data_IF_074688531028
#
_entry.id   IF_074688531028
#
_cell.length_a   1.000
_cell.length_b   1.000
_cell.length_c   1.000
_cell.angle_alpha   90.00
_cell.angle_beta   90.00
_cell.angle_gamma   90.00
#
_symmetry.space_group_name_H-M   'P 1'
#
loop_
_entity.id
_entity.type
_entity.pdbx_description
1 polymer ?
#
# COMPACT_ATOMS: atom_id res chain seq x y z
N UNK A 1 -23.50 3.31 2.70
CA UNK A 1 -23.01 3.33 4.39
C UNK A 1 -23.84 2.26 5.42
N UNK A 2 -23.54 1.16 5.89
CA UNK A 2 -24.35 0.43 7.03
C UNK A 2 -24.30 1.43 7.58
N UNK A 3 -25.29 0.87 8.92
CA UNK A 3 -25.32 1.47 10.10
C UNK A 3 -24.91 1.99 11.34
N UNK A 4 -23.50 1.07 11.38
CA UNK A 4 -21.74 1.31 12.53
C UNK A 4 -21.54 2.69 11.38
N UNK A 5 -20.96 2.54 10.12
CA UNK A 5 -20.40 3.69 9.58
C UNK A 5 -21.41 5.16 9.54
N UNK A 6 -22.51 4.83 9.58
CA UNK A 6 -23.49 6.21 9.71
C UNK A 6 -23.24 6.82 11.07
N UNK A 7 -22.91 6.18 12.43
CA UNK A 7 -22.84 6.67 13.68
C UNK A 7 -21.35 7.24 13.18
N UNK A 8 -20.42 6.05 12.51
CA UNK A 8 -19.21 6.55 12.82
C UNK A 8 -18.60 8.17 11.83
N UNK A 9 -19.52 8.01 10.91
CA UNK A 9 -19.56 9.28 10.26
C UNK A 9 -19.92 10.77 10.99
N UNK A 10 -20.93 10.44 11.41
CA UNK A 10 -22.07 11.22 12.28
C UNK A 10 -20.93 11.92 13.71
N UNK A 11 -20.07 11.60 13.62
CA UNK A 11 -18.97 11.65 14.87
C UNK A 11 -18.03 11.83 13.81
N UNK A 12 -17.00 11.76 13.25
CA UNK A 12 -16.43 12.59 12.28
C UNK A 12 -16.70 13.80 11.92
N UNK A 13 -18.07 13.79 11.15
CA UNK A 13 -18.51 14.77 10.86
C UNK A 13 -18.64 16.45 11.97
N UNK A 14 -18.50 15.85 13.08
CA UNK A 14 -19.02 16.70 14.03
C UNK A 14 -17.49 16.98 14.47
N UNK A 15 -16.47 16.38 14.65
CA UNK A 15 -15.03 16.96 14.88
C UNK A 15 -14.51 17.84 13.61
N UNK A 16 -14.90 17.19 12.24
CA UNK A 16 -14.82 18.10 11.29
C UNK A 16 -15.47 19.54 11.37
N UNK A 17 -16.20 19.93 12.06
CA UNK A 17 -17.16 20.93 12.03
C UNK A 17 -16.51 21.90 13.07
N UNK A 18 -15.83 21.16 14.13
CA UNK A 18 -15.64 21.48 15.62
C UNK A 18 -14.05 22.11 15.42
N UNK A 19 -13.39 21.46 14.67
CA UNK A 19 -11.60 21.90 14.05
C UNK A 19 -11.83 22.81 13.22
N UNK A 20 -12.73 23.00 12.45
CA UNK A 20 -13.03 23.68 11.30
C UNK A 20 -13.21 25.20 11.82
N UNK A 21 -13.70 25.26 13.15
CA UNK A 21 -14.18 26.41 14.05
C UNK A 21 -13.45 26.96 14.75
N UNK A 22 -12.53 25.93 15.36
CA UNK A 22 -11.92 26.03 16.24
C UNK A 22 -10.37 26.32 16.11
N UNK A 23 -9.64 25.64 15.13
CA UNK A 23 -8.15 25.09 14.53
C UNK A 23 -7.57 25.51 13.44
N UNK A 24 -8.34 25.11 12.49
CA UNK A 24 -8.26 25.65 11.09
C UNK A 24 -9.57 25.55 10.22
N UNK A 25 -10.11 26.54 9.87
CA UNK A 25 -11.21 26.44 8.55
C UNK A 25 -10.81 25.23 7.18
N UNK A 26 -11.70 24.57 7.51
CA UNK A 26 -11.79 23.68 6.26
C UNK A 26 -12.71 23.91 4.76
N UNK A 27 -12.17 25.09 4.12
CA UNK A 27 -12.48 25.63 3.23
C UNK A 27 -13.18 24.46 2.08
N UNK A 28 -12.41 23.51 2.03
CA UNK A 28 -12.84 22.49 0.79
C UNK A 28 -14.28 22.16 1.34
N UNK A 29 -14.86 22.13 2.59
CA UNK A 29 -15.99 21.57 2.78
C UNK A 29 -16.63 22.86 2.34
N UNK A 30 -17.46 22.87 1.19
CA UNK A 30 -18.44 23.88 0.85
C UNK A 30 -19.81 23.90 0.71
N UNK A 31 -20.41 22.59 1.20
CA UNK A 31 -21.92 21.94 1.09
C UNK A 31 -21.99 20.59 1.52
N UNK A 32 -22.54 20.33 2.09
CA UNK A 32 -23.25 18.93 2.58
C UNK A 32 -22.30 17.57 2.15
N UNK A 33 -22.78 17.65 0.25
CA UNK A 33 -22.33 16.93 -0.68
C UNK A 33 -20.86 16.81 -0.58
N UNK A 34 -20.21 17.90 -0.20
CA UNK A 34 -18.67 17.79 0.10
C UNK A 34 -18.17 17.18 1.34
N UNK A 35 -18.89 17.25 2.23
CA UNK A 35 -19.06 16.97 3.80
C UNK A 35 -19.21 15.38 3.98
N UNK A 36 -20.20 14.90 3.25
CA UNK A 36 -21.21 13.39 2.76
C UNK A 36 -19.77 12.77 2.16
N UNK A 37 -19.54 13.21 1.22
CA UNK A 37 -18.15 12.31 0.01
C UNK A 37 -16.83 12.59 0.80
N UNK A 38 -16.12 13.01 1.58
CA UNK A 38 -15.28 13.20 2.06
C UNK A 38 -15.60 12.29 3.13
N UNK A 39 -16.48 12.04 4.05
CA UNK A 39 -16.53 11.94 5.23
C UNK A 39 -16.48 10.16 4.28
N UNK A 40 -17.53 9.77 3.51
CA UNK A 40 -17.37 8.60 2.62
C UNK A 40 -16.10 8.08 2.30
N UNK A 41 -15.25 8.79 1.80
CA UNK A 41 -13.60 8.16 1.30
C UNK A 41 -13.15 7.92 3.20
N UNK A 42 -13.24 8.69 3.99
CA UNK A 42 -12.78 7.87 5.19
C UNK A 42 -13.17 6.58 5.87
N UNK A 43 -14.48 6.70 5.24
CA UNK A 43 -15.21 5.63 6.44
C UNK A 43 -14.90 4.22 5.37
N UNK A 44 -15.06 4.95 3.87
CA UNK A 44 -14.48 3.71 2.71
C UNK A 44 -12.90 3.31 3.02
N UNK A 45 -11.80 3.92 3.70
CA UNK A 45 -10.72 4.05 3.55
C UNK A 45 -9.97 3.29 5.15
N UNK A 46 -11.15 3.33 6.05
CA UNK A 46 -10.72 2.85 7.12
C UNK A 46 -11.41 1.25 7.53
N UNK A 47 -12.28 0.76 6.17
CA UNK A 47 -12.71 -0.39 5.83
C UNK A 47 -12.03 -1.32 5.11
N UNK A 48 -11.00 -0.19 4.35
CA UNK A 48 -10.06 -1.49 3.53
C UNK A 48 -9.42 -1.56 4.25
N UNK A 49 -8.51 -0.80 5.31
CA UNK A 49 -7.48 -0.88 6.19
C UNK A 49 -8.02 -2.69 7.37
N UNK A 50 -9.26 -1.86 7.82
CA UNK A 50 -9.67 -2.97 8.52
C UNK A 50 -10.00 -4.37 8.24
N UNK A 51 -10.55 -4.07 6.84
CA UNK A 51 -10.45 -5.63 5.99
C UNK A 51 -8.88 -7.08 5.79
N UNK A 52 -8.33 -5.91 6.14
CA UNK A 52 -6.51 -6.17 6.05
C UNK A 52 -6.73 -6.68 7.59
N UNK A 53 -6.79 -6.24 8.20
CA UNK A 53 -6.36 -6.38 9.42
C UNK A 53 -7.66 -7.51 9.92
N UNK A 54 -8.45 -7.99 9.82
CA UNK A 54 -9.85 -9.00 10.40
C UNK A 54 -8.97 -10.27 9.17
N UNK A 55 -8.78 -10.07 7.83
CA UNK A 55 -7.75 -10.99 7.61
C UNK A 55 -6.33 -11.71 8.35
N UNK A 56 -5.95 -10.71 9.43
CA UNK A 56 -5.22 -11.66 10.52
C UNK A 56 -5.89 -12.45 11.14
N UNK A 57 -7.12 -12.43 11.55
CA UNK A 57 -8.31 -13.32 12.51
C UNK A 57 -8.64 -14.16 11.97
N UNK A 58 -9.06 -14.14 10.82
CA UNK A 58 -10.65 -14.95 9.96
C UNK A 58 -9.95 -16.02 9.37
N UNK A 59 -10.63 -17.11 9.60
CA UNK A 59 -9.99 -18.41 8.96
C UNK A 59 -10.15 -18.57 7.67
N UNK A 60 -8.96 -18.64 7.10
CA UNK A 60 -8.37 -18.56 5.26
C UNK A 60 -8.47 -19.63 5.02
N UNK A 61 -8.58 -20.24 3.65
CA UNK A 61 -8.53 -21.93 3.27
C UNK A 61 -7.12 -22.05 2.65
N UNK A 62 -6.52 -22.84 3.01
CA UNK A 62 -4.80 -23.50 2.64
C UNK A 62 -4.85 -23.08 1.48
N UNK A 63 -5.99 -23.57 -0.07
CA UNK A 63 -5.78 -23.13 -0.95
C UNK A 63 -4.96 -21.75 -1.79
N UNK A 64 -5.19 -20.72 -0.73
CA UNK A 64 -5.04 -19.16 -1.12
C UNK A 64 -3.85 -19.48 -0.90
N UNK A 65 -2.85 -19.92 -0.41
CA UNK A 65 -1.11 -19.97 -0.74
C UNK A 65 -0.91 -20.79 -1.55
N UNK A 66 -1.00 -21.64 -2.61
CA UNK A 66 -0.92 -22.60 -3.59
C UNK A 66 -1.10 -21.55 -4.90
N UNK A 67 0.60 -21.08 -5.71
CA UNK A 67 0.08 -20.07 -6.83
C UNK A 67 -1.14 -21.03 -8.19
N UNK A 68 -1.07 -22.25 -8.40
CA UNK A 68 -1.70 -23.36 -9.25
C UNK A 68 -3.37 -23.11 -8.67
N UNK A 69 -3.84 -22.65 -7.18
CA UNK A 69 -4.84 -22.82 -7.41
C UNK A 69 -5.56 -21.79 -8.11
N UNK A 70 -7.10 -21.79 -8.15
CA UNK A 70 -7.60 -20.54 -8.93
C UNK A 70 -8.36 -19.65 -7.36
N UNK A 71 -8.27 -20.05 -6.08
CA UNK A 71 -8.15 -19.53 -5.03
C UNK A 71 -7.19 -18.73 -5.03
N UNK A 72 -5.93 -18.89 -5.39
CA UNK A 72 -4.69 -18.21 -5.16
C UNK A 72 -4.58 -16.62 -5.21
N UNK A 73 -4.51 -15.94 -3.54
CA UNK A 73 -4.77 -14.41 -3.44
C UNK A 73 -3.20 -14.21 -2.63
N UNK A 74 -2.32 -13.43 -2.84
CA UNK A 74 -1.03 -13.70 -2.29
C UNK A 74 -1.04 -12.42 -1.23
N UNK A 75 -2.51 -11.77 -0.86
CA UNK A 75 -2.58 -10.95 0.20
C UNK A 75 -3.07 -11.89 1.32
N UNK A 76 -4.08 -12.62 1.18
CA UNK A 76 -4.55 -13.95 1.99
C UNK A 76 -3.72 -15.20 2.07
N UNK A 77 -2.47 -14.86 1.39
CA UNK A 77 -1.64 -16.20 1.37
C UNK A 77 -0.24 -15.73 2.74
N UNK A 78 -0.24 -14.59 2.58
CA UNK A 78 0.57 -13.57 3.11
C UNK A 78 0.07 -13.80 4.90
N UNK A 79 -0.63 -13.11 4.91
CA UNK A 79 -1.99 -13.14 5.88
C UNK A 79 -1.72 -14.75 6.74
N UNK A 80 -1.75 -15.75 5.96
CA UNK A 80 -2.12 -16.91 6.57
C UNK A 80 -0.13 -17.54 6.85
N UNK A 81 0.93 -17.14 6.14
CA UNK A 81 1.77 -17.26 6.55
C UNK A 81 2.75 -16.26 7.43
N UNK A 82 1.83 -14.94 7.83
CA UNK A 82 2.53 -14.04 9.04
C UNK A 82 2.16 -14.90 10.15
N UNK A 83 0.72 -15.46 10.32
CA UNK A 83 -0.10 -16.64 11.48
C UNK A 83 1.12 -17.69 11.83
N UNK A 84 1.92 -18.40 10.82
CA UNK A 84 2.53 -19.73 10.72
C UNK A 84 3.54 -19.30 11.42
N UNK A 85 4.00 -18.06 11.04
CA UNK A 85 5.41 -17.65 11.20
C UNK A 85 5.90 -17.80 10.16
N UNK A 86 5.79 -17.60 9.41
CA UNK A 86 6.97 -17.76 7.82
C UNK A 86 6.64 -16.24 7.39
N UNK A 87 7.77 -15.56 8.04
CA UNK A 87 7.63 -14.13 7.91
C UNK A 87 8.48 -13.82 6.90
N UNK A 88 9.70 -14.43 6.32
CA UNK A 88 10.53 -14.31 5.06
C UNK A 88 9.27 -13.96 3.50
N UNK A 89 8.22 -15.07 3.42
CA UNK A 89 7.62 -15.84 2.58
C UNK A 89 6.34 -14.48 3.03
N UNK A 90 6.15 -14.51 3.63
CA UNK A 90 4.83 -13.62 3.64
C UNK A 90 5.64 -11.82 3.54
N UNK A 91 6.44 -11.41 3.80
CA UNK A 91 6.90 -10.13 3.05
C UNK A 91 7.13 -10.56 1.73
N UNK A 92 7.84 -11.69 1.23
CA UNK A 92 8.19 -11.69 -0.79
C UNK A 92 6.64 -11.72 -0.91
N UNK A 93 5.77 -12.23 -0.43
CA UNK A 93 4.52 -12.47 -1.42
C UNK A 93 3.66 -10.85 -1.18
N UNK A 94 4.05 -10.29 -0.24
CA UNK A 94 3.22 -8.41 -0.06
C UNK A 94 4.30 -7.72 -0.96
N UNK A 95 5.27 -8.01 -1.39
CA UNK A 95 6.02 -7.12 -1.90
C UNK A 95 5.57 -7.80 -3.34
N UNK A 96 5.65 -9.03 -3.71
CA UNK A 96 4.96 -9.10 -5.18
C UNK A 96 3.89 -8.35 -5.63
N UNK A 97 2.50 -8.60 -4.26
CA UNK A 97 1.51 -8.31 -4.40
C UNK A 97 1.62 -6.22 -5.15
N UNK A 98 2.65 -5.84 -4.36
CA UNK A 98 2.42 -3.97 -4.63
C UNK A 98 3.29 -3.97 -5.88
N UNK A 99 3.87 -4.87 -6.02
CA UNK A 99 5.23 -4.50 -7.06
C UNK A 99 4.24 -5.02 -8.79
N UNK A 100 3.61 -5.73 -8.48
CA UNK A 100 2.36 -6.35 -9.33
C UNK A 100 1.03 -5.07 -9.93
N UNK A 101 0.93 -5.08 -8.43
CA UNK A 101 -0.34 -4.48 -8.15
C UNK A 101 -1.79 -5.48 -8.62
N UNK A 102 -2.77 -5.64 -8.25
CA UNK A 102 -3.98 -6.36 -8.66
C UNK A 102 -4.73 -5.54 -9.80
N UNK A 103 -4.62 -6.55 -10.97
CA UNK A 103 -5.22 -5.98 -12.22
C UNK A 103 -6.39 -6.23 -12.60
N UNK A 104 -7.57 -5.25 -13.11
CA UNK A 104 -8.75 -5.34 -13.15
C UNK A 104 -9.41 -6.69 -13.93
N UNK A 105 -8.48 -7.17 -15.01
CA UNK A 105 -8.97 -8.18 -15.61
C UNK A 105 -8.11 -9.13 -15.55
N UNK A 106 -6.83 -9.20 -15.79
CA UNK A 106 -5.96 -10.17 -15.46
C UNK A 106 -6.00 -10.86 -13.87
N UNK A 107 -6.66 -9.98 -12.98
CA UNK A 107 -6.15 -10.52 -11.00
C UNK A 107 -5.01 -10.40 -10.52
N UNK A 108 -4.36 -11.28 -9.92
CA UNK A 108 -3.11 -11.61 -9.88
C UNK A 108 -2.23 -12.50 -10.36
N UNK A 109 -2.50 -12.99 -11.26
CA UNK A 109 -1.74 -13.51 -12.44
C UNK A 109 -0.22 -13.41 -12.55
N UNK A 110 0.19 -12.04 -13.33
CA UNK A 110 1.60 -11.21 -12.74
C UNK A 110 2.28 -12.36 -11.46
N UNK A 111 1.67 -12.38 -10.10
CA UNK A 111 2.09 -12.70 -8.87
C UNK A 111 2.11 -14.42 -9.12
N UNK A 112 0.85 -14.88 -9.15
CA UNK A 112 0.95 -16.21 -9.67
C UNK A 112 2.03 -16.46 -10.39
N UNK A 113 2.30 -16.04 -11.90
CA UNK A 113 3.53 -16.56 -12.70
C UNK A 113 4.64 -16.56 -12.28
N UNK A 114 4.88 -15.40 -11.13
CA UNK A 114 6.04 -14.95 -10.82
C UNK A 114 6.47 -15.75 -10.08
N UNK A 115 5.96 -16.00 -9.03
CA UNK A 115 5.80 -17.31 -7.38
C UNK A 115 5.74 -18.54 -8.15
N UNK A 116 4.73 -19.26 -9.00
CA UNK A 116 5.15 -20.29 -9.49
C UNK A 116 6.01 -21.00 -10.43
N UNK A 117 6.38 -22.17 -10.27
CA UNK A 117 7.37 -22.15 -11.11
C UNK A 117 6.87 -23.67 -12.09
N UNK A 118 6.39 -23.84 -13.46
CA UNK A 118 5.51 -24.68 -14.04
C UNK A 118 6.24 -25.86 -13.98
N UNK A 119 5.60 -26.97 -13.83
CA UNK A 119 5.98 -28.33 -13.72
C UNK A 119 6.78 -28.75 -12.56
N UNK A 120 7.07 -27.93 -11.58
CA UNK A 120 7.29 -28.51 -10.41
C UNK A 120 6.51 -27.89 -9.53
N UNK A 121 6.96 -29.15 -8.25
CA UNK A 121 5.68 -28.65 -6.49
C UNK A 121 6.50 -27.81 -6.22
N UNK A 122 7.96 -27.19 -6.36
CA UNK A 122 8.04 -25.99 -5.75
C UNK A 122 7.79 -24.92 -6.39
N UNK A 123 8.19 -23.26 -5.47
CA UNK A 123 7.76 -22.03 -6.14
C UNK A 123 8.99 -20.97 -5.92
N UNK A 124 8.90 -20.20 -6.60
CA UNK A 124 9.79 -18.94 -6.30
C UNK A 124 10.12 -18.37 -4.63
N UNK A 125 10.05 -19.22 -4.14
CA UNK A 125 10.23 -18.69 -2.53
C UNK A 125 11.34 -17.76 -2.40
N UNK A 126 11.08 -17.28 -1.00
CA UNK A 126 12.07 -15.96 -0.54
C UNK A 126 13.92 -17.05 -0.63
N UNK A 127 13.85 -18.09 0.13
CA UNK A 127 14.85 -19.02 0.17
C UNK A 127 15.36 -19.29 -1.18
N UNK A 128 14.38 -19.54 -2.40
CA UNK A 128 14.73 -20.12 -3.85
C UNK A 128 15.46 -19.08 -4.37
N UNK A 129 14.69 -17.67 -4.36
CA UNK A 129 15.18 -16.56 -5.09
C UNK A 129 16.00 -16.00 -4.50
N UNK A 130 16.69 -16.55 -3.01
CA UNK A 130 17.93 -15.65 -2.86
C UNK A 130 19.08 -16.95 -2.92
N UNK A 131 18.82 -18.06 -2.85
CA UNK A 131 20.10 -19.32 -3.17
C UNK A 131 20.20 -19.34 -4.70
N UNK A 132 19.06 -19.17 -5.45
CA UNK A 132 19.33 -18.70 -7.33
C UNK A 132 19.28 -17.60 -7.67
N UNK A 133 19.56 -16.56 -7.01
CA UNK A 133 19.56 -14.90 -7.84
C UNK A 133 18.86 -15.06 -9.23
N UNK A 134 20.51 -15.86 -9.77
CA UNK A 134 20.66 -15.61 -11.51
C UNK A 134 19.39 -16.40 -11.93
N UNK A 135 19.64 -17.99 -11.44
CA UNK A 135 18.88 -18.27 -12.46
C UNK A 135 17.15 -18.06 -12.51
N UNK A 136 16.68 -17.05 -10.92
CA UNK A 136 15.23 -16.62 -10.99
C UNK A 136 15.13 -15.49 -12.30
N UNK A 137 15.90 -14.91 -12.03
CA UNK A 137 16.26 -13.63 -12.89
C UNK A 137 16.24 -13.68 -14.64
N UNK A 138 17.04 -14.98 -14.58
CA UNK A 138 17.07 -15.22 -16.35
C UNK A 138 15.71 -16.28 -16.35
N UNK A 139 14.98 -16.81 -15.52
CA UNK A 139 13.83 -17.25 -15.96
C UNK A 139 12.41 -16.25 -16.18
N UNK A 140 12.54 -14.73 -15.10
CA UNK A 140 11.89 -13.55 -15.63
C UNK A 140 11.69 -13.58 -16.77
N UNK A 141 13.34 -13.54 -17.20
CA UNK A 141 13.38 -12.92 -18.71
C UNK A 141 13.44 -14.08 -19.51
N UNK A 142 13.19 -15.03 -19.60
CA UNK A 142 12.53 -15.95 -20.68
C UNK A 142 11.19 -15.85 -20.70
N UNK A 143 10.66 -16.01 -19.94
CA UNK A 143 9.09 -16.20 -19.33
C UNK A 143 7.95 -14.87 -19.42
N UNK A 144 9.03 -14.20 -19.78
CA UNK A 144 8.04 -12.50 -19.75
C UNK A 144 7.30 -12.56 -21.24
N UNK A 145 7.27 -13.14 -22.06
CA UNK A 145 6.38 -12.61 -23.08
C UNK A 145 4.98 -13.59 -23.10
N UNK A 146 5.28 -14.75 -22.18
CA UNK A 146 3.71 -15.71 -21.61
C UNK A 146 3.19 -14.83 -20.25
N UNK A 147 4.13 -13.84 -19.59
CA UNK A 147 3.51 -13.20 -18.85
C UNK A 147 2.89 -12.03 -19.20
N UNK A 148 3.45 -11.48 -20.56
CA UNK A 148 2.77 -10.10 -20.94
C UNK A 148 1.54 -10.58 -21.90
N UNK A 149 0.99 -11.75 -22.37
CA UNK A 149 -0.34 -12.62 -22.78
C UNK A 149 -1.27 -12.76 -21.73
N UNK A 150 -0.56 -12.98 -20.42
CA UNK A 150 -1.93 -13.26 -19.48
C UNK A 150 -1.53 -12.47 -18.27
N UNK A 151 -0.93 -11.05 -18.21
CA UNK A 151 -0.91 -10.83 -17.50
C UNK A 151 -0.75 -9.00 -17.52
N UNK A 152 -0.86 -8.15 -16.50
CA UNK A 152 -0.46 -6.59 -16.64
C UNK A 152 -0.79 -6.32 -15.25
N UNK A 153 0.50 -5.10 -15.23
CA UNK A 153 0.14 -4.28 -13.88
C UNK A 153 -0.62 -3.83 -13.51
N UNK A 154 -1.14 -3.40 -12.49
CA UNK A 154 -2.31 -2.62 -11.81
C UNK A 154 -2.14 -1.29 -11.69
N UNK A 155 -3.37 -0.19 -11.81
CA UNK A 155 -3.01 1.00 -11.99
C UNK A 155 -1.77 1.87 -11.71
N UNK A 156 -1.37 1.41 -10.33
CA UNK A 156 -0.27 2.23 -9.80
C UNK A 156 0.83 1.85 -10.53
N UNK A 157 1.06 0.87 -11.13
CA UNK A 157 2.52 -0.01 -11.61
C UNK A 157 1.97 -0.06 -12.97
N UNK A 158 1.60 0.46 -13.52
CA UNK A 158 1.51 0.60 -15.03
C UNK A 158 2.28 1.06 -16.15
N UNK A 159 3.15 1.84 -15.21
CA UNK A 159 4.24 2.24 -16.15
C UNK A 159 5.80 1.54 -15.78
N UNK A 160 5.86 -0.11 -15.56
CA UNK A 160 6.72 -0.64 -14.96
C UNK A 160 6.18 -1.74 -16.53
N UNK A 161 7.77 -2.67 -16.85
CA UNK A 161 7.42 -3.52 -17.75
C UNK A 161 7.83 -4.54 -17.74
N UNK A 162 7.77 -5.81 -18.36
CA UNK A 162 7.78 -6.91 -18.40
C UNK A 162 9.20 -7.13 -19.26
N UNK A 163 9.36 -6.31 -19.91
CA UNK A 163 9.87 -6.74 -20.94
C UNK A 163 11.54 -6.37 -20.79
N UNK A 164 12.41 -7.54 -21.07
CA UNK A 164 13.86 -7.36 -20.32
C UNK A 164 14.46 -6.22 -21.24
N UNK A 165 15.04 -6.16 -22.10
CA UNK A 165 15.19 -5.00 -23.08
C UNK A 165 14.94 -3.57 -22.89
N UNK A 166 13.44 -3.27 -22.08
CA UNK A 166 13.26 -2.06 -21.57
C UNK A 166 14.06 -1.92 -20.18
N UNK A 167 14.58 0.13 -19.86
CA UNK A 167 14.99 0.21 -18.62
C UNK A 167 14.28 0.41 -17.81
N UNK A 168 12.72 -0.22 -17.83
CA UNK A 168 11.74 -0.41 -16.66
C UNK A 168 11.43 -1.51 -16.33
N UNK A 169 12.75 -2.64 -16.78
CA UNK A 169 12.10 -4.06 -16.62
C UNK A 169 12.10 -4.40 -14.89
N UNK A 170 10.86 -5.15 -14.91
CA UNK A 170 10.51 -5.72 -13.29
C UNK A 170 11.72 -6.27 -12.52
N UNK A 171 12.51 -7.06 -13.70
CA UNK A 171 13.55 -8.28 -13.20
C UNK A 171 14.50 -7.05 -12.40
N UNK A 172 14.83 -6.05 -12.81
CA UNK A 172 15.93 -5.44 -11.96
C UNK A 172 15.36 -4.60 -10.87
N UNK A 173 14.00 -4.31 -10.82
CA UNK A 173 13.15 -3.81 -9.36
C UNK A 173 13.28 -4.53 -8.37
N UNK A 174 12.81 -6.12 -8.97
CA UNK A 174 12.54 -7.74 -8.00
C UNK A 174 13.99 -7.66 -7.77
N UNK A 175 15.30 -7.45 -8.16
CA UNK A 175 16.82 -7.75 -8.05
C UNK A 175 17.36 -6.94 -6.66
N UNK A 176 17.12 -5.78 -7.19
CA UNK A 176 17.10 -4.47 -6.41
C UNK A 176 16.40 -4.69 -4.71
N UNK A 177 15.37 -5.31 -4.87
CA UNK A 177 14.21 -5.44 -3.55
C UNK A 177 14.83 -6.73 -2.99
N UNK A 178 15.13 -7.87 -3.45
CA UNK A 178 16.77 -8.78 -3.22
C UNK A 178 17.31 -8.40 -2.11
N UNK A 179 18.54 -7.52 -2.83
CA UNK A 179 19.30 -7.03 -2.64
C UNK A 179 19.44 -6.41 -1.10
N UNK A 180 18.39 -5.38 -1.14
CA UNK A 180 18.17 -4.23 0.07
C UNK A 180 17.91 -5.41 1.32
N UNK A 181 16.78 -6.21 1.23
CA UNK A 181 16.63 -7.35 2.65
C UNK A 181 17.85 -7.66 2.72
N UNK A 182 18.65 -8.49 1.96
CA UNK A 182 19.66 -9.65 2.25
C UNK A 182 20.91 -8.35 2.72
N UNK A 183 20.77 -6.96 2.78
CA UNK A 183 21.83 -6.34 3.79
C UNK A 183 21.46 -6.42 4.80
N UNK A 184 20.18 -6.62 5.14
CA UNK A 184 20.27 -7.50 7.11
C UNK A 184 20.15 -8.72 7.40
N UNK A 185 20.43 -9.59 6.35
CA UNK A 185 20.72 -11.34 6.03
C UNK A 185 19.38 -12.01 5.22
N UNK A 186 18.09 -11.36 6.28
CA UNK A 186 16.80 -11.54 5.70
C UNK A 186 15.44 -10.21 6.04
N UNK A 187 14.14 -10.98 5.78
CA UNK A 187 13.60 -9.57 6.30
C UNK A 187 12.95 -9.85 7.89
N UNK A 188 13.38 -11.27 8.60
CA UNK A 188 13.31 -11.34 9.98
C UNK A 188 14.33 -10.41 10.71
N UNK A 189 15.50 -10.36 10.02
CA UNK A 189 16.85 -9.54 10.41
C UNK A 189 16.91 -7.75 10.10
N UNK A 190 16.04 -7.62 8.86
CA UNK A 190 15.30 -6.15 8.19
C UNK A 190 15.08 -5.61 9.86
N UNK A 191 13.48 -6.75 9.87
CA UNK A 191 12.15 -5.85 10.66
C UNK A 191 13.13 -5.83 11.94
N UNK A 192 14.10 -6.89 12.77
CA UNK A 192 14.82 -6.82 14.32
C UNK A 192 15.66 -5.19 14.32
N UNK A 193 16.37 -5.27 12.63
CA UNK A 193 17.30 -3.91 13.00
C UNK A 193 16.14 -2.60 13.20
N UNK A 194 15.31 -2.53 12.59
CA UNK A 194 14.42 -1.00 12.49
C UNK A 194 13.91 -1.43 14.16
N UNK A 195 12.99 -2.51 14.55
CA UNK A 195 12.61 -2.16 16.11
C UNK A 195 13.69 -2.34 16.84
N UNK A 196 14.49 -2.50 16.59
CA UNK A 196 16.09 -2.55 18.07
C UNK A 196 16.20 -0.78 18.01
N UNK A 197 16.32 -0.78 16.87
CA UNK A 197 16.74 0.92 16.13
C UNK A 197 16.25 2.14 16.44
N UNK A 198 14.83 2.04 16.43
CA UNK A 198 13.58 2.73 16.63
C UNK A 198 12.68 2.41 17.06
N UNK A 199 12.26 2.58 18.46
CA UNK A 199 11.24 2.19 19.07
C UNK A 199 10.25 2.67 18.96
N UNK A 200 10.02 4.23 18.51
CA UNK A 200 8.67 4.55 18.08
C UNK A 200 8.16 4.35 16.77
N UNK A 201 7.11 4.28 16.74
CA UNK A 201 6.45 3.53 15.43
C UNK A 201 6.47 4.37 14.03
N UNK A 202 6.48 5.85 14.16
CA UNK A 202 6.47 6.39 13.42
C UNK A 202 7.51 6.49 12.84
N UNK A 203 8.58 6.97 13.76
CA UNK A 203 9.94 6.60 13.49
C UNK A 203 10.81 5.91 12.93
N UNK A 204 9.85 4.80 12.58
CA UNK A 204 10.48 3.44 12.26
C UNK A 204 9.57 3.32 10.82
N UNK A 205 8.44 3.78 10.25
CA UNK A 205 7.90 3.66 9.30
C UNK A 205 9.00 5.08 8.33
N UNK A 206 9.18 6.06 9.32
CA UNK A 206 9.69 7.05 8.34
C UNK A 206 11.35 6.61 7.87
N UNK A 207 12.44 5.94 8.60
CA UNK A 207 13.31 5.75 8.45
C UNK A 207 13.45 4.58 7.33
N UNK A 208 12.28 3.29 7.52
CA UNK A 208 12.53 2.26 6.76
C UNK A 208 11.57 2.77 5.53
N UNK A 209 10.83 3.91 5.45
CA UNK A 209 10.18 4.46 4.27
C UNK A 209 11.57 5.17 3.08
N UNK A 210 12.77 5.58 4.14
CA UNK A 210 13.78 6.32 3.16
C UNK A 210 14.72 5.15 2.80
N UNK A 211 15.00 4.47 3.38
CA UNK A 211 15.84 2.91 3.15
C UNK A 211 15.41 2.23 2.07
N UNK A 212 14.21 2.52 1.70
CA UNK A 212 13.45 1.88 0.83
C UNK A 212 14.19 2.42 -1.12
N UNK A 213 14.42 3.68 -1.23
CA UNK A 213 15.16 4.32 -1.57
C UNK A 213 16.07 3.27 -2.90
N UNK A 214 16.60 2.44 -1.87
CA UNK A 214 18.08 1.46 -2.70
C UNK A 214 17.27 0.55 -3.55
N UNK A 215 15.47 0.69 -3.70
CA UNK A 215 14.68 -0.65 -4.51
C UNK A 215 14.28 0.56 -5.38
N UNK A 216 14.93 -0.18 -6.67
CA UNK A 216 14.98 0.39 -7.96
C UNK A 216 13.50 0.67 -8.59
N UNK A 217 12.76 1.96 -8.94
CA UNK A 217 11.80 2.16 -9.42
C UNK A 217 10.48 1.91 -8.32
N UNK A 218 11.13 1.44 -7.15
CA UNK A 218 9.29 1.65 -5.94
C UNK A 218 9.47 2.71 -5.33
N UNK A 219 8.69 3.65 -6.31
CA UNK A 219 8.60 5.17 -5.80
C UNK A 219 7.37 5.64 -4.67
N UNK A 220 7.13 6.61 -4.49
CA UNK A 220 5.79 7.02 -3.66
C UNK A 220 5.21 5.81 -2.70
N UNK A 221 4.11 5.75 -4.26
CA UNK A 221 2.79 4.77 -3.76
C UNK A 221 3.12 3.48 -3.43
N UNK A 222 4.05 2.76 -4.21
CA UNK A 222 4.75 1.13 -3.78
C UNK A 222 5.44 1.35 -2.32
N UNK A 223 6.42 2.49 -2.06
CA UNK A 223 6.61 2.13 -0.64
C UNK A 223 5.63 2.70 0.83
N UNK A 224 5.09 3.35 0.27
CA UNK A 224 3.50 3.57 1.18
C UNK A 224 2.65 2.39 1.29
N UNK A 225 2.37 1.87 0.14
CA UNK A 225 1.86 0.73 0.46
C UNK A 225 2.08 -0.65 0.75
N UNK A 226 3.24 -1.07 0.32
CA UNK A 226 4.23 -1.82 1.18
C UNK A 226 4.12 -1.82 3.03
N UNK A 227 4.82 -0.89 3.05
CA UNK A 227 5.07 -0.46 4.48
C UNK A 227 3.91 -0.34 4.99
N UNK A 228 2.47 0.14 4.75
CA UNK A 228 1.16 -0.11 5.48
C UNK A 228 0.76 -1.61 5.25
N UNK A 229 0.93 -1.99 4.18
CA UNK A 229 0.33 -3.37 4.06
C UNK A 229 1.24 -4.70 5.01
N UNK A 230 2.45 -4.14 5.61
CA UNK A 230 3.44 -5.11 6.57
C UNK A 230 2.45 -4.68 7.84
N UNK A 231 2.29 -3.53 8.52
CA UNK A 231 1.87 -3.06 9.35
C UNK A 231 0.15 -3.78 9.39
N UNK A 232 -0.78 -3.37 8.14
CA UNK A 232 -2.09 -4.00 8.33
C UNK A 232 -1.85 -5.61 8.37
N UNK A 233 -1.01 -6.62 8.28
CA UNK A 233 -0.33 -7.64 7.97
C UNK A 233 -0.03 -8.12 9.80
N UNK A 234 -0.04 -7.05 10.29
CA UNK A 234 0.85 -7.60 11.76
C UNK A 234 2.53 -8.54 11.28
N UNK A 235 3.00 -7.83 10.65
CA UNK A 235 4.13 -8.37 10.15
C UNK A 235 5.34 -7.54 10.80
N UNK A 236 4.94 -6.09 10.89
CA UNK A 236 5.93 -5.50 11.78
C UNK A 236 5.36 -4.19 12.13
N UNK A 237 5.77 -3.54 13.19
CA UNK A 237 4.86 -2.50 13.93
C UNK A 237 5.23 -1.18 13.76
N UNK A 238 4.62 -0.76 12.82
CA UNK A 238 4.76 0.59 12.27
C UNK A 238 3.95 0.81 11.88
N UNK A 239 4.15 2.75 11.85
CA UNK A 239 2.72 3.53 11.41
C UNK A 239 3.04 4.90 10.50
N UNK A 240 2.72 4.63 9.18
CA UNK A 240 2.76 5.99 8.86
C UNK A 240 3.01 7.24 9.78
N UNK A 241 3.99 8.15 9.21
CA UNK A 241 3.92 9.45 9.99
C UNK A 241 3.63 10.78 9.43
N UNK A 242 3.33 10.68 7.84
CA UNK A 242 2.91 11.48 7.39
C UNK A 242 1.86 10.64 6.15
N UNK A 243 1.54 11.79 5.51
CA UNK A 243 1.31 11.23 4.04
C UNK A 243 1.98 10.93 2.85
N UNK A 244 3.42 11.50 3.01
CA UNK A 244 4.52 11.53 1.96
C UNK A 244 4.15 12.52 0.55
N UNK A 245 3.17 13.45 1.02
CA UNK A 245 2.14 14.16 -0.27
C UNK A 245 3.28 14.98 -1.19
N UNK A 246 4.68 15.17 -0.42
CA UNK A 246 5.91 15.89 -1.44
C UNK A 246 6.10 15.04 -2.44
N UNK A 247 6.05 14.28 -2.53
CA UNK A 247 6.11 12.65 -3.67
C UNK A 247 5.01 12.26 -4.46
N UNK A 248 3.74 13.15 -4.12
CA UNK A 248 2.53 12.71 -4.83
C UNK A 248 1.84 14.23 -4.91
N UNK A 249 1.18 13.76 -6.01
CA UNK A 249 -0.06 14.73 -6.38
C UNK A 249 -1.70 14.86 -6.35
N UNK A 250 -1.70 13.56 -6.03
CA UNK A 250 -3.15 13.35 -5.50
C UNK A 250 -3.23 13.37 -4.04
N UNK A 251 -2.82 13.45 -3.34
CA UNK A 251 -2.99 13.68 -1.52
C UNK A 251 -2.61 15.12 -1.26
N UNK A 252 -1.37 15.44 -2.34
CA UNK A 252 -1.47 17.25 -2.26
C UNK A 252 -2.77 17.99 -2.34
N UNK A 253 -3.32 17.47 -3.56
CA UNK A 253 -4.43 18.15 -4.22
C UNK A 253 -5.60 18.06 -3.52
N UNK A 254 -5.90 16.85 -2.83
CA UNK A 254 -6.81 16.90 -1.69
C UNK A 254 -6.68 18.02 -0.73
N UNK A 255 -5.25 17.67 0.68
CA UNK A 255 -4.81 18.49 0.90
C UNK A 255 -5.26 20.42 1.19
N UNK A 256 -4.68 20.54 -0.70
CA UNK A 256 -5.07 22.02 -0.96
C UNK A 256 -6.48 22.62 -1.37
N UNK A 257 -7.47 21.00 -1.68
CA UNK A 257 -8.71 21.48 -1.72
C UNK A 257 -9.79 21.63 0.12
N UNK A 258 -8.82 20.50 0.67
CA UNK A 258 -9.47 20.82 2.21
C UNK A 258 -9.45 22.35 2.75
N UNK A 259 -8.14 22.38 2.92
CA UNK A 259 -7.57 23.86 3.50
C UNK A 259 -7.78 25.22 2.58
N UNK A 260 -7.43 24.99 1.33
CA UNK A 260 -7.69 26.05 0.60
C UNK A 260 -8.73 26.13 -0.15
N UNK A 261 -9.61 25.08 -0.27
CA UNK A 261 -11.39 25.50 -1.43
C UNK A 261 -10.58 25.20 -2.65
N UNK A 262 -9.72 25.02 -3.00
CA UNK A 262 -8.85 24.55 -4.32
C UNK A 262 -8.14 23.64 -4.38
N UNK A 263 -8.01 22.45 -5.80
CA UNK A 263 -7.05 21.61 -5.87
C UNK A 263 -5.98 22.28 -6.11
N UNK A 264 -5.72 23.51 -6.86
CA UNK A 264 -3.93 24.21 -7.00
C UNK A 264 -3.65 24.62 -6.28
N UNK A 265 -2.04 24.09 -6.38
CA UNK A 265 -0.78 24.53 -5.57
C UNK A 265 -0.53 25.57 -4.82
N UNK A 266 -1.22 25.91 -4.18
CA UNK A 266 -1.77 27.69 -3.07
C UNK A 266 -0.65 27.14 -2.00
N UNK A 267 -0.52 26.11 -1.18
CA UNK A 267 0.51 25.93 0.29
C UNK A 267 1.22 25.11 -0.46
N UNK A 268 2.70 25.36 0.63
CA UNK A 268 3.62 24.31 0.66
C UNK A 268 3.27 23.20 1.08
N UNK A 269 3.75 21.79 0.65
CA UNK A 269 3.80 20.74 0.53
C UNK A 269 4.19 20.34 2.64
N UNK A 270 5.06 20.39 3.02
CA UNK A 270 5.40 21.11 4.26
C UNK A 270 4.23 21.99 5.39
N UNK A 271 3.55 22.81 4.80
CA UNK A 271 2.62 23.61 5.61
C UNK A 271 1.51 22.17 5.26
N UNK A 272 1.39 21.77 4.23
CA UNK A 272 -0.11 20.68 4.13
C UNK A 272 0.32 19.61 4.94
N UNK A 273 1.40 18.84 5.12
CA UNK A 273 1.25 18.00 6.26
C UNK A 273 1.32 18.36 7.40
N UNK A 274 1.48 19.52 8.01
CA UNK A 274 1.22 19.90 9.31
C UNK A 274 0.06 20.31 9.51
N UNK A 275 -0.55 20.75 8.56
CA UNK A 275 -1.87 20.70 8.84
C UNK A 275 -2.76 19.18 9.07
N UNK A 276 -2.77 18.22 7.72
CA UNK A 276 -3.06 16.88 7.78
C UNK A 276 -2.81 16.38 9.36
N UNK A 277 -1.29 16.67 9.86
CA UNK A 277 -0.99 15.75 11.29
C UNK A 277 -1.44 16.21 12.06
N UNK A 278 -2.29 17.87 12.03
CA UNK A 278 -2.89 18.24 13.04
C UNK A 278 -4.42 17.85 13.31
N UNK A 279 -4.76 17.98 11.96
CA UNK A 279 -5.99 17.24 11.43
C UNK A 279 -6.56 15.79 11.90
N UNK A 280 -5.25 15.03 11.91
CA UNK A 280 -5.44 13.53 12.09
C UNK A 280 -5.04 13.56 13.55
N UNK A 281 -4.42 14.25 14.23
CA UNK A 281 -4.05 14.48 15.82
C UNK A 281 -5.60 14.40 16.40
N UNK A 282 -6.60 14.92 15.70
CA UNK A 282 -8.13 15.31 16.42
C UNK A 282 -8.91 14.21 15.79
N UNK A 283 -9.03 13.69 14.52
CA UNK A 283 -9.84 12.59 13.96
C UNK A 283 -9.61 11.43 14.61
N UNK A 284 -8.51 11.61 14.93
CA UNK A 284 -7.65 10.16 15.39
C UNK A 284 -8.12 8.83 13.94
N UNK A 285 -7.67 8.77 12.78
CA UNK A 285 -8.30 7.96 11.47
C UNK A 285 -6.46 7.35 11.34
N UNK A 286 -5.61 7.62 11.40
CA UNK A 286 -4.23 7.19 10.80
C UNK A 286 -4.50 8.74 9.44
N UNK A 287 -2.52 8.64 9.06
CA UNK A 287 -2.01 8.74 8.33
C UNK A 287 -2.54 8.41 6.13
N UNK A 288 -3.00 6.76 6.81
CA UNK A 288 -3.09 6.21 5.36
C UNK A 288 -4.57 6.40 5.19
N UNK A 289 -5.31 6.28 6.34
CA UNK A 289 -6.93 6.95 6.00
C UNK A 289 -6.58 8.35 4.90
N UNK A 290 -6.42 9.43 5.28
CA UNK A 290 -5.60 10.48 5.68
C UNK A 290 -5.09 10.92 3.93
N UNK A 291 -4.53 9.56 3.30
CA UNK A 291 -3.95 9.86 2.57
C UNK A 291 -4.73 9.35 1.06
N UNK A 292 -5.10 8.31 1.47
CA UNK A 292 -6.50 7.61 0.68
C UNK A 292 -7.66 8.39 0.19
N UNK A 293 -7.67 8.79 1.50
CA UNK A 293 -9.32 9.48 1.85
C UNK A 293 -9.00 11.24 0.73
N UNK A 294 -8.43 11.95 0.92
CA UNK A 294 -8.03 13.13 0.15
C UNK A 294 -7.62 12.54 -1.12
N UNK A 295 -6.85 11.46 -1.56
CA UNK A 295 -6.28 11.50 -2.72
C UNK A 295 -7.95 11.03 -4.06
N UNK A 296 -8.63 10.25 -3.52
CA UNK A 296 -9.43 9.94 -3.79
C UNK A 296 -11.15 11.28 -3.89
N UNK A 297 -11.43 12.26 -2.46
CA UNK A 297 -12.50 12.41 -2.55
C UNK A 297 -11.56 13.97 -3.54
N UNK A 298 -10.67 14.50 -3.85
CA UNK A 298 -10.25 15.33 -4.60
C UNK A 298 -10.30 15.15 -6.56
N UNK A 299 -11.02 14.35 -6.52
CA UNK A 299 -11.37 13.60 -8.17
C UNK A 299 -12.94 13.78 -8.07
N UNK A 300 -13.65 14.02 -7.25
CA UNK A 300 -15.17 13.77 -7.57
C UNK A 300 -15.48 14.10 -5.41
N UNK A 301 -15.62 15.89 -6.04
CA UNK A 301 -15.99 16.15 -4.26
C UNK A 301 -16.89 16.59 -3.82
N UNK A 302 -17.76 16.28 -4.57
CA UNK A 302 -18.99 16.21 -4.51
C UNK A 302 -20.21 15.56 -4.69
N UNK A 303 -19.10 13.87 -4.70
CA UNK A 303 -19.79 13.01 -5.26
C UNK A 303 -18.69 11.46 -4.71
N UNK A 304 -19.25 10.70 -3.80
CA UNK A 304 -18.36 9.26 -3.35
C UNK A 304 -18.26 8.64 -4.49
N UNK A 305 -17.00 8.12 -4.82
CA UNK A 305 -16.74 6.97 -5.72
C UNK A 305 -15.90 6.25 -5.18
N UNK A 306 -16.54 5.02 -4.96
CA UNK A 306 -15.80 4.08 -4.59
C UNK A 306 -14.47 3.63 -5.32
N UNK A 307 -12.88 3.55 -4.14
CA UNK A 307 -12.06 3.20 -4.99
C UNK A 307 -12.04 1.43 -5.98
N UNK A 308 -11.67 1.12 -6.51
CA UNK A 308 -11.59 0.26 -6.79
C UNK A 308 -10.20 -0.87 -7.91
N UNK A 309 -9.81 -0.57 -7.03
CA UNK A 309 -7.70 -1.11 -7.27
C UNK A 309 -7.24 -0.35 -8.77
#
# INVERSE_FOLDING_TARGET
>A
MNRNDRIRADFLKNQLIEFSNTIRQLKGIKTDDYMESLLSQIIESERRINFVRILSTTPIGPSRINPKSEMFDPIKAAALMTREGIINEACWLTFLSIHYGKHLKYKWNLVKYTYDIPGSNDVWSWDNVTKNKHAFIQWLSDNYSEFAQNGAFGNHRKYESLNPSRNNWNGAIILSYINWVESFGDHVGLISHYENTYPDRKQRFRVLYKSMNNVLRFGRTAKFDFLTMLEKLNIMDIEADSTYMAEATGPRRGANLLFGGSTSNIYSTTLLENWVSELDSYLNVGMQVMEDSLCNWQKSPERFIRFRG
#
